data_IF_231002359597
#
_entry.id   IF_231002359597
#
_cell.length_a   1.000
_cell.length_b   1.000
_cell.length_c   1.000
_cell.angle_alpha   90.00
_cell.angle_beta   90.00
_cell.angle_gamma   90.00
#
_symmetry.space_group_name_H-M   'P 1'
#
loop_
_entity.id
_entity.type
_entity.pdbx_description
1 polymer ?
#
# COMPACT_ATOMS: atom_id res chain seq x y z
N UNK A 1 -49.89 -19.25 21.20
CA UNK A 1 -49.04 -19.19 20.16
C UNK A 1 -47.79 -20.08 20.30
N UNK A 2 -47.97 -20.89 19.52
CA UNK A 2 -47.51 -22.13 19.79
C UNK A 2 -46.60 -22.11 19.10
N UNK A 3 -45.94 -23.07 19.84
CA UNK A 3 -44.25 -23.26 19.70
C UNK A 3 -44.00 -23.24 18.28
N UNK A 4 -44.43 -23.74 17.39
CA UNK A 4 -44.23 -23.72 15.70
C UNK A 4 -43.87 -22.42 15.24
N UNK A 5 -44.39 -21.35 15.62
CA UNK A 5 -45.23 -20.21 15.28
C UNK A 5 -43.84 -19.38 15.61
N UNK A 6 -43.16 -19.68 16.58
CA UNK A 6 -41.70 -19.83 17.16
C UNK A 6 -40.58 -19.59 16.62
N UNK A 7 -40.97 -21.23 16.11
CA UNK A 7 -39.78 -21.64 15.29
C UNK A 7 -39.79 -21.06 13.68
N UNK A 8 -41.27 -20.94 13.12
CA UNK A 8 -41.04 -20.32 11.99
C UNK A 8 -40.52 -18.81 11.79
N UNK A 9 -40.49 -18.40 12.67
CA UNK A 9 -40.04 -16.99 13.07
C UNK A 9 -38.46 -16.87 13.08
N UNK A 10 -38.00 -18.48 13.45
CA UNK A 10 -36.61 -17.99 13.48
C UNK A 10 -35.46 -18.29 12.13
N UNK A 11 -35.97 -18.95 11.45
CA UNK A 11 -35.66 -18.82 9.83
C UNK A 11 -35.43 -17.64 9.07
N UNK A 12 -34.77 -16.63 10.03
CA UNK A 12 -33.62 -15.66 9.18
C UNK A 12 -32.87 -15.99 8.30
N UNK A 13 -33.19 -15.76 6.91
CA UNK A 13 -32.45 -16.22 6.11
C UNK A 13 -31.70 -15.15 5.89
N UNK A 14 -30.55 -15.82 6.53
CA UNK A 14 -29.01 -14.50 6.07
C UNK A 14 -29.11 -14.51 4.74
N UNK A 15 -29.61 -12.90 4.81
CA UNK A 15 -29.15 -12.31 3.52
C UNK A 15 -27.65 -12.56 3.22
N UNK A 16 -27.76 -13.20 2.12
CA UNK A 16 -26.79 -13.39 1.45
C UNK A 16 -25.72 -11.94 1.20
N UNK A 17 -24.61 -12.12 2.15
CA UNK A 17 -23.54 -10.92 2.27
C UNK A 17 -23.21 -10.87 0.43
N UNK A 18 -23.33 -9.71 0.56
CA UNK A 18 -22.96 -8.75 -1.02
C UNK A 18 -21.20 -8.25 -0.69
N UNK A 19 -20.75 -9.28 -1.78
CA UNK A 19 -19.24 -8.95 -1.70
C UNK A 19 -18.82 -7.49 -2.16
N UNK A 20 -18.11 -7.06 -1.58
CA UNK A 20 -17.20 -5.48 -2.53
C UNK A 20 -15.89 -5.22 -1.93
N UNK A 21 -15.55 -5.58 -3.77
CA UNK A 21 -13.90 -5.45 -3.89
C UNK A 21 -13.90 -4.06 -4.40
N UNK A 22 -12.38 -3.96 -3.74
CA UNK A 22 -12.30 -2.71 -3.52
C UNK A 22 -10.53 -2.35 -3.52
N UNK A 23 -10.52 -1.50 -4.63
CA UNK A 23 -9.33 -0.55 -4.91
C UNK A 23 -8.66 0.12 -3.44
N UNK A 24 -8.04 -0.08 -2.58
CA UNK A 24 -7.89 0.79 -1.58
C UNK A 24 -7.23 1.56 -1.89
N UNK A 25 -5.92 1.47 -2.55
CA UNK A 25 -5.14 2.81 -2.86
C UNK A 25 -5.54 4.14 -3.50
N UNK A 26 -6.87 3.72 -4.21
CA UNK A 26 -7.69 4.81 -4.16
C UNK A 26 -8.07 5.88 -3.47
N UNK A 27 -8.30 5.15 -2.54
CA UNK A 27 -9.09 5.57 -1.29
C UNK A 27 -8.05 5.78 -0.03
N UNK A 28 -6.64 5.43 0.02
CA UNK A 28 -5.56 5.70 0.95
C UNK A 28 -5.67 7.53 1.68
N UNK A 29 -6.22 8.53 1.25
CA UNK A 29 -6.34 9.48 1.73
C UNK A 29 -7.70 9.76 2.52
N UNK A 30 -8.87 8.97 2.79
CA UNK A 30 -9.95 8.66 3.63
C UNK A 30 -9.03 7.88 4.89
N UNK A 31 -8.32 6.78 4.92
CA UNK A 31 -7.58 6.46 5.78
C UNK A 31 -6.41 7.42 6.79
N UNK A 32 -5.33 7.96 5.59
CA UNK A 32 -4.36 8.01 5.92
C UNK A 32 -4.57 9.97 5.63
N UNK A 33 -4.51 10.72 6.77
CA UNK A 33 -5.20 12.16 6.43
C UNK A 33 -3.57 13.04 5.56
N UNK A 34 -3.01 13.52 4.29
CA UNK A 34 -2.20 14.02 3.83
C UNK A 34 -1.88 15.01 4.63
N UNK A 35 -3.00 15.99 5.08
CA UNK A 35 -2.72 17.55 5.71
C UNK A 35 -1.83 17.52 6.91
N UNK A 36 -1.82 16.10 8.09
CA UNK A 36 -1.23 16.38 9.26
C UNK A 36 0.18 15.44 9.18
N UNK A 37 0.35 14.93 9.76
CA UNK A 37 1.29 14.12 9.90
C UNK A 37 0.99 12.73 9.99
N UNK A 38 1.82 11.87 9.04
CA UNK A 38 1.59 10.51 8.92
C UNK A 38 0.98 9.75 10.31
N UNK A 39 -0.34 10.05 10.90
CA UNK A 39 -0.58 8.90 11.97
C UNK A 39 -1.30 7.71 11.67
N UNK A 40 -0.55 6.50 12.02
CA UNK A 40 -1.17 5.06 11.89
C UNK A 40 -2.24 4.75 12.74
N UNK A 41 -1.98 5.40 13.44
CA UNK A 41 -3.39 4.76 14.58
C UNK A 41 -4.60 5.62 14.11
N UNK A 42 -4.65 6.87 14.00
CA UNK A 42 -6.08 7.60 13.40
C UNK A 42 -6.37 6.37 12.10
N UNK A 43 -5.19 6.35 11.49
CA UNK A 43 -5.43 5.24 9.78
C UNK A 43 -6.27 3.94 10.64
N UNK A 44 -5.91 3.20 11.47
CA UNK A 44 -6.16 2.08 11.86
C UNK A 44 -8.25 1.81 12.71
N UNK A 45 -8.07 2.73 13.14
CA UNK A 45 -9.75 3.68 13.77
C UNK A 45 -10.70 3.34 12.22
N UNK A 46 -10.05 4.09 11.33
CA UNK A 46 -10.63 4.62 10.29
C UNK A 46 -10.63 3.35 9.17
N UNK A 47 -10.04 2.45 9.57
CA UNK A 47 -10.29 1.02 8.89
C UNK A 47 -10.89 0.53 9.97
N UNK A 48 -11.03 -0.03 10.90
CA UNK A 48 -12.01 -0.77 12.06
C UNK A 48 -13.28 -0.16 11.46
N UNK A 49 -13.82 1.43 11.34
CA UNK A 49 -15.13 1.88 11.44
C UNK A 49 -15.66 1.98 9.82
N UNK A 50 -14.78 2.03 9.00
CA UNK A 50 -15.50 1.47 8.06
C UNK A 50 -15.63 0.04 7.53
N UNK A 51 -14.33 -0.74 8.46
CA UNK A 51 -14.80 -2.39 7.97
C UNK A 51 -16.34 -2.97 8.74
N UNK A 52 -16.28 -2.19 9.59
CA UNK A 52 -17.70 -2.38 10.63
C UNK A 52 -18.51 -1.60 10.15
N UNK A 53 -18.80 -0.35 9.45
CA UNK A 53 -19.76 -0.28 8.70
C UNK A 53 -20.33 -0.54 7.56
N UNK A 54 -19.47 -1.04 6.79
CA UNK A 54 -19.58 -2.29 5.78
C UNK A 54 -20.03 -3.52 5.93
N UNK A 55 -20.04 -4.19 7.10
CA UNK A 55 -20.49 -5.71 7.56
C UNK A 55 -22.04 -5.44 8.05
N UNK A 56 -21.90 -3.96 8.31
CA UNK A 56 -23.46 -3.36 9.26
C UNK A 56 -24.64 -2.95 7.84
N UNK A 57 -23.98 -2.97 6.60
CA UNK A 57 -24.56 -2.94 5.30
C UNK A 57 -24.83 -3.96 4.45
N UNK A 58 -24.08 -4.87 5.37
CA UNK A 58 -24.70 -6.34 4.44
C UNK A 58 -23.18 -6.44 3.58
N UNK A 59 -22.48 -5.84 3.47
CA UNK A 59 -21.04 -6.18 2.65
C UNK A 59 -20.55 -7.02 3.29
N UNK A 60 -19.59 -7.88 2.48
CA UNK A 60 -18.06 -8.75 3.02
C UNK A 60 -16.86 -7.62 1.76
N UNK A 61 -16.29 -6.80 2.74
CA UNK A 61 -14.83 -6.31 2.02
C UNK A 61 -14.38 -7.55 1.72
N UNK A 62 -13.51 -7.14 0.30
CA UNK A 62 -12.22 -7.80 -0.29
C UNK A 62 -11.21 -6.74 -0.75
N UNK A 63 -9.99 -6.72 -0.51
CA UNK A 63 -9.40 -5.47 -0.33
C UNK A 63 -8.09 -6.30 -2.02
N UNK A 64 -8.60 -5.22 -2.92
CA UNK A 64 -7.12 -5.51 -3.84
C UNK A 64 -6.16 -4.32 -4.07
N UNK A 65 -4.88 -4.69 -3.96
CA UNK A 65 -3.90 -3.87 -3.40
C UNK A 65 -2.47 -4.62 -4.84
N UNK A 66 -1.98 -3.33 -5.44
CA UNK A 66 -1.65 -3.70 -6.64
C UNK A 66 -0.28 -3.91 -6.32
N UNK A 67 0.71 -5.14 -6.56
CA UNK A 67 1.89 -5.51 -7.01
C UNK A 67 2.45 -5.30 -8.14
N UNK A 68 3.88 -5.90 -8.32
CA UNK A 68 5.18 -4.92 -8.92
C UNK A 68 5.08 -5.24 -10.62
N UNK A 69 4.12 -5.51 -11.03
CA UNK A 69 3.89 -5.57 -12.81
C UNK A 69 3.89 -4.04 -13.16
N UNK A 70 4.98 -3.96 -13.49
CA UNK A 70 5.20 -2.22 -14.37
C UNK A 70 5.09 -2.51 -15.51
N UNK A 71 4.29 -1.78 -16.35
CA UNK A 71 4.41 -1.81 -17.92
C UNK A 71 5.99 -0.71 -18.59
N UNK A 72 6.40 -0.40 -19.37
CA UNK A 72 7.30 0.72 -19.38
C UNK A 72 6.64 2.21 -19.26
N UNK A 73 5.31 2.41 -19.68
CA UNK A 73 4.34 3.67 -19.45
C UNK A 73 4.30 3.79 -18.45
N UNK A 74 3.69 2.68 -17.31
CA UNK A 74 3.40 2.81 -16.09
C UNK A 74 4.76 3.02 -15.05
N UNK A 75 5.92 2.36 -15.38
CA UNK A 75 7.29 2.98 -14.77
C UNK A 75 7.51 4.52 -15.27
N UNK A 76 7.36 4.72 -16.27
CA UNK A 76 7.26 6.24 -16.82
C UNK A 76 6.78 7.04 -15.77
N UNK A 77 5.53 6.98 -16.44
CA UNK A 77 4.65 7.86 -15.36
C UNK A 77 4.45 8.18 -13.72
N UNK A 78 5.11 6.46 -13.37
CA UNK A 78 5.77 6.77 -11.94
C UNK A 78 6.97 7.14 -11.33
N UNK A 79 8.00 7.61 -12.43
CA UNK A 79 9.15 7.90 -12.55
C UNK A 79 9.07 9.59 -12.61
N UNK A 80 8.21 9.83 -13.42
CA UNK A 80 8.28 11.47 -13.44
C UNK A 80 7.10 12.08 -11.93
N UNK A 81 6.25 11.16 -11.28
CA UNK A 81 5.31 11.74 -10.46
C UNK A 81 6.64 11.45 -8.60
N UNK A 82 7.24 10.63 -9.07
CA UNK A 82 8.58 11.02 -7.98
C UNK A 82 9.81 11.63 -8.48
N UNK A 83 9.89 12.42 -9.17
CA UNK A 83 10.71 13.40 -9.89
C UNK A 83 10.25 14.98 -9.39
N UNK A 84 9.23 14.87 -9.54
CA UNK A 84 8.21 15.96 -9.04
C UNK A 84 8.43 16.19 -7.97
N UNK A 85 7.68 15.13 -7.24
CA UNK A 85 8.20 15.16 -5.09
C UNK A 85 9.36 15.32 -4.91
N UNK A 86 10.50 14.92 -5.40
CA UNK A 86 11.52 15.34 -5.20
C UNK A 86 12.02 17.11 -5.18
N UNK A 87 11.64 17.19 -6.58
CA UNK A 87 11.79 18.83 -6.78
C UNK A 87 11.17 19.84 -6.01
N UNK A 88 9.75 19.79 -5.75
CA UNK A 88 9.20 20.27 -4.76
C UNK A 88 9.36 20.13 -3.55
N UNK A 89 10.23 19.13 -2.63
CA UNK A 89 10.21 18.55 -1.48
C UNK A 89 9.02 18.20 -0.91
N UNK A 90 8.32 17.43 -1.34
CA UNK A 90 7.07 17.53 -0.95
C UNK A 90 6.51 15.53 -0.82
N UNK A 91 6.22 14.84 -0.02
CA UNK A 91 5.51 13.91 -0.01
C UNK A 91 4.41 13.90 0.51
N UNK A 92 3.49 13.12 -0.23
CA UNK A 92 1.72 13.15 0.33
C UNK A 92 1.30 11.80 0.82
N UNK A 93 2.15 10.61 0.50
CA UNK A 93 1.90 9.46 1.04
C UNK A 93 2.91 8.74 2.16
N UNK A 94 2.77 7.99 2.86
CA UNK A 94 3.50 7.78 3.74
C UNK A 94 4.33 6.94 3.00
N UNK A 95 5.75 6.18 3.78
CA UNK A 95 6.16 5.22 3.39
C UNK A 95 5.33 3.92 3.70
N UNK A 96 5.62 2.98 3.05
CA UNK A 96 4.71 1.71 2.92
C UNK A 96 3.61 1.29 3.15
N UNK A 97 2.98 2.43 2.14
CA UNK A 97 1.13 2.90 2.87
C UNK A 97 0.37 1.41 2.16
N UNK A 98 0.83 0.71 0.98
CA UNK A 98 0.37 -0.33 0.60
C UNK A 98 0.37 -1.45 1.67
N UNK A 99 1.35 -1.61 2.23
CA UNK A 99 1.75 -2.83 3.10
C UNK A 99 0.68 -2.43 4.17
N UNK A 100 0.90 -0.60 4.96
CA UNK A 100 0.00 -0.91 5.95
C UNK A 100 -1.43 -0.77 5.67
N UNK A 101 -1.81 -0.17 4.58
CA UNK A 101 -3.29 -0.43 3.98
C UNK A 101 -3.86 -1.77 4.66
N UNK A 102 -2.72 -2.98 4.05
CA UNK A 102 -3.10 -4.95 3.98
C UNK A 102 -3.11 -5.26 5.27
N UNK A 103 -2.06 -4.95 5.88
CA UNK A 103 -1.78 -4.57 7.74
C UNK A 103 -2.91 -4.68 8.12
N UNK A 104 -3.59 -3.38 8.12
CA UNK A 104 -4.67 -2.58 8.55
C UNK A 104 -5.62 -3.65 8.41
N UNK A 105 -6.09 -3.81 7.07
CA UNK A 105 -7.63 -4.59 7.09
C UNK A 105 -7.40 -6.29 7.10
N UNK A 106 -6.54 -6.64 7.14
CA UNK A 106 -6.39 -8.07 7.55
C UNK A 106 -6.40 -8.28 9.37
N UNK A 107 -6.05 -7.06 9.95
CA UNK A 107 -6.07 -7.22 11.66
C UNK A 107 -7.86 -7.08 11.69
N UNK A 108 -8.92 -6.48 10.46
CA UNK A 108 -10.11 -6.50 10.69
C UNK A 108 -10.98 -7.76 10.41
N UNK A 109 -9.88 -8.77 10.26
CA UNK A 109 -9.91 -10.08 9.35
C UNK A 109 -11.10 -9.59 7.78
N UNK A 110 -10.19 -8.69 7.03
CA UNK A 110 -10.80 -8.43 6.03
C UNK A 110 -9.52 -9.48 4.98
N UNK A 111 -10.27 -10.05 3.59
CA UNK A 111 -9.01 -10.69 3.08
C UNK A 111 -8.55 -9.52 1.92
N UNK A 112 -7.35 -9.80 2.21
CA UNK A 112 -6.18 -8.42 1.16
C UNK A 112 -6.05 -9.50 -0.03
N UNK A 113 -5.54 -9.10 -1.25
CA UNK A 113 -5.33 -9.71 -2.37
C UNK A 113 -4.40 -8.86 -2.95
N UNK A 114 -3.49 -8.85 -3.07
CA UNK A 114 -2.32 -8.18 -3.99
C UNK A 114 -1.88 -9.06 -5.28
N UNK A 115 -2.56 -8.32 -6.24
CA UNK A 115 -2.23 -8.58 -8.00
C UNK A 115 -1.15 -9.72 -8.47
N UNK A 116 -0.69 -10.79 -8.17
CA UNK A 116 0.67 -10.64 -8.87
C UNK A 116 0.74 -11.64 -10.18
N UNK A 117 -0.26 -11.58 -11.07
CA UNK A 117 -0.45 -12.33 -12.13
C UNK A 117 -0.22 -11.13 -13.24
N UNK A 118 -1.40 -9.69 -13.09
CA UNK A 118 -1.95 -8.73 -14.18
C UNK A 118 -1.90 -7.68 -13.01
N UNK A 119 -2.38 -6.70 -14.45
CA UNK A 119 -2.39 -5.70 -13.60
C UNK A 119 -3.42 -5.26 -12.33
N UNK A 120 -3.38 -4.64 -11.44
CA UNK A 120 -5.01 -4.56 -10.07
C UNK A 120 -5.89 -4.51 -10.94
N UNK A 121 -6.28 -3.66 -11.65
CA UNK A 121 -7.19 -3.37 -12.13
C UNK A 121 -7.74 -5.00 -12.91
N UNK A 122 -6.99 -5.13 -13.79
CA UNK A 122 -7.73 -6.54 -14.15
C UNK A 122 -7.64 -7.86 -13.60
N UNK A 123 -7.24 -7.68 -12.43
CA UNK A 123 -7.36 -8.91 -11.41
C UNK A 123 -8.48 -8.27 -10.54
N UNK A 124 -9.17 -7.22 -10.15
CA UNK A 124 -10.25 -7.34 -9.50
C UNK A 124 -11.26 -6.92 -10.19
N UNK A 125 -11.10 -6.56 -11.43
CA UNK A 125 -12.26 -7.01 -12.25
C UNK A 125 -12.74 -7.90 -13.01
N UNK A 126 -11.91 -8.98 -12.97
CA UNK A 126 -12.29 -10.62 -13.33
C UNK A 126 -12.50 -11.00 -11.79
N UNK A 127 -12.19 -10.87 -10.65
CA UNK A 127 -12.62 -11.41 -9.70
C UNK A 127 -13.75 -11.12 -9.10
N UNK A 128 -14.03 -9.58 -9.15
CA UNK A 128 -15.97 -9.02 -9.02
C UNK A 128 -16.46 -9.44 -10.09
N UNK A 129 -16.09 -9.72 -11.47
CA UNK A 129 -16.94 -10.48 -12.52
C UNK A 129 -17.23 -11.68 -12.57
N UNK A 130 -16.36 -12.56 -11.98
CA UNK A 130 -16.57 -14.19 -11.58
C UNK A 130 -17.65 -14.12 -10.62
N UNK A 131 -17.70 -13.35 -9.47
CA UNK A 131 -17.90 -13.97 -8.13
C UNK A 131 -19.44 -12.86 -8.12
N UNK A 132 -19.96 -11.77 -8.95
CA UNK A 132 -21.31 -11.22 -8.66
C UNK A 132 -20.98 -9.73 -7.77
N UNK A 133 -19.36 -9.63 -7.55
CA UNK A 133 -19.46 -8.63 -6.37
C UNK A 133 -19.33 -6.72 -7.33
N UNK A 134 -19.36 -6.22 -5.46
CA UNK A 134 -19.53 -4.72 -6.22
C UNK A 134 -18.07 -4.09 -5.88
N UNK A 135 -17.98 -3.30 -7.01
CA UNK A 135 -16.55 -2.60 -7.06
C UNK A 135 -16.50 -1.06 -6.48
N UNK A 136 -15.56 -0.94 -5.72
CA UNK A 136 -15.24 0.51 -4.83
C UNK A 136 -14.00 0.74 -5.62
N UNK A 137 -14.14 1.39 -6.30
CA UNK A 137 -12.94 2.30 -6.96
C UNK A 137 -13.34 3.78 -7.84
N UNK A 138 -12.44 4.68 -7.80
CA UNK A 138 -12.12 5.96 -8.23
C UNK A 138 -11.77 5.98 -9.83
N UNK A 139 -10.98 4.77 -10.36
CA UNK A 139 -10.61 4.51 -11.67
C UNK A 139 -11.40 4.52 -12.34
N UNK A 140 -11.28 4.86 -14.07
CA UNK A 140 -12.71 4.80 -15.12
C UNK A 140 -12.07 3.80 -15.72
N UNK A 141 -11.08 3.04 -15.63
CA UNK A 141 -10.63 1.87 -16.28
C UNK A 141 -11.41 0.36 -16.16
N UNK A 142 -12.46 0.35 -15.26
CA UNK A 142 -13.71 -0.18 -14.91
C UNK A 142 -14.29 -0.30 -16.17
N UNK A 143 -14.84 0.98 -16.44
CA UNK A 143 -15.80 1.36 -17.40
C UNK A 143 -15.09 0.73 -18.90
N UNK A 144 -13.96 -0.30 -19.34
CA UNK A 144 -13.15 -0.64 -19.99
C UNK A 144 -14.09 -1.84 -20.52
N UNK A 145 -14.51 -2.84 -19.68
CA UNK A 145 -14.46 -4.14 -19.63
C UNK A 145 -15.63 -4.29 -20.25
N UNK A 146 -15.62 -5.43 -21.79
CA UNK A 146 -16.93 -5.62 -22.02
C UNK A 146 -17.65 -6.63 -20.92
N UNK A 147 -18.90 -6.65 -20.98
CA UNK A 147 -19.99 -7.38 -20.61
C UNK A 147 -19.76 -7.57 -19.26
N UNK A 148 -19.20 -6.54 -18.12
CA UNK A 148 -18.66 -7.01 -16.83
C UNK A 148 -20.15 -6.70 -16.15
N UNK A 149 -19.88 -7.38 -14.85
CA UNK A 149 -21.38 -8.26 -14.36
C UNK A 149 -21.53 -6.84 -13.10
N UNK A 150 -20.51 -6.69 -12.47
CA UNK A 150 -20.50 -5.77 -11.01
C UNK A 150 -20.46 -3.87 -11.62
N UNK A 151 -21.27 -3.45 -10.50
CA UNK A 151 -21.33 -2.48 -10.18
C UNK A 151 -20.43 -1.34 -9.73
N UNK A 152 -20.34 -0.56 -10.44
CA UNK A 152 -18.61 0.34 -9.94
C UNK A 152 -19.12 1.65 -8.45
N UNK A 153 -19.02 1.33 -7.74
CA UNK A 153 -19.06 2.64 -6.46
C UNK A 153 -18.08 3.72 -6.40
N UNK A 154 -18.13 5.32 -7.02
CA UNK A 154 -16.80 5.79 -6.98
C UNK A 154 -16.25 6.50 -5.44
N UNK A 155 -17.34 6.32 -4.46
CA UNK A 155 -16.58 6.92 -3.32
C UNK A 155 -17.85 6.11 -2.30
N UNK A 156 -17.59 6.33 -1.15
CA UNK A 156 -18.71 6.67 0.29
C UNK A 156 -18.55 7.07 0.66
N UNK A 157 -19.46 6.89 2.10
CA UNK A 157 -19.95 7.64 3.19
C UNK A 157 -20.42 6.58 4.04
N UNK A 158 -19.98 7.53 5.66
CA UNK A 158 -20.63 6.34 7.12
C UNK A 158 -21.78 7.68 7.35
N UNK A 159 -22.82 6.63 7.63
CA UNK A 159 -24.44 7.47 8.01
C UNK A 159 -24.94 6.15 8.91
N UNK A 160 -25.51 6.87 10.32
CA UNK A 160 -26.10 5.49 11.02
C UNK A 160 -25.64 4.49 11.19
N UNK A 161 -24.17 4.31 11.04
CA UNK A 161 -23.18 3.13 11.56
C UNK A 161 -23.37 2.41 10.13
N UNK A 162 -23.46 2.53 9.04
CA UNK A 162 -23.53 1.99 7.96
C UNK A 162 -22.85 2.84 6.93
N UNK A 163 -22.50 1.95 6.06
CA UNK A 163 -21.26 2.17 4.91
C UNK A 163 -22.64 2.70 3.43
N UNK A 164 -22.60 3.65 3.18
CA UNK A 164 -23.48 3.78 2.08
C UNK A 164 -22.37 4.59 0.79
N UNK A 165 -22.83 3.78 -0.40
CA UNK A 165 -21.78 3.86 -1.36
C UNK A 165 -22.31 4.27 -2.36
N UNK A 166 -21.54 5.69 -2.94
CA UNK A 166 -22.13 6.47 -4.11
C UNK A 166 -21.52 5.51 -5.52
N UNK A 167 -22.48 5.18 -6.45
CA UNK A 167 -22.79 4.83 -7.21
C UNK A 167 -21.81 5.63 -8.75
N UNK A 168 -21.10 5.02 -9.80
CA UNK A 168 -20.31 5.99 -10.72
C UNK A 168 -21.78 5.89 -11.44
N UNK A 169 -21.77 7.52 -11.87
CA UNK A 169 -22.99 8.05 -12.89
C UNK A 169 -22.52 8.20 -14.02
N UNK A 170 -21.10 8.63 -14.55
CA UNK A 170 -20.48 8.63 -15.84
C UNK A 170 -19.68 7.51 -16.04
N UNK A 171 -20.84 6.75 -16.92
CA UNK A 171 -20.49 5.52 -17.72
C UNK A 171 -19.75 5.89 -19.24
N UNK A 172 -19.08 7.45 -19.73
CA UNK A 172 -18.05 7.33 -20.56
C UNK A 172 -16.52 7.07 -20.31
N UNK A 173 -16.10 6.21 -21.16
CA UNK A 173 -14.68 5.79 -21.31
C UNK A 173 -14.23 6.31 -22.50
N UNK A 174 -13.21 6.82 -22.49
CA UNK A 174 -12.70 7.13 -23.99
C UNK A 174 -11.48 6.08 -24.27
N UNK A 175 -11.41 5.33 -23.41
CA UNK A 175 -9.96 4.53 -23.66
C UNK A 175 -10.42 2.65 -24.29
N UNK A 176 -9.31 2.38 -25.12
CA UNK A 176 -9.73 1.58 -25.72
C UNK A 176 -10.77 0.19 -24.81
N UNK A 177 -11.47 -0.71 -25.09
CA UNK A 177 -12.71 -1.30 -24.62
C UNK A 177 -11.39 -2.79 -24.03
N UNK A 178 -11.39 -3.48 -23.02
CA UNK A 178 -10.60 -5.01 -22.71
C UNK A 178 -11.96 -6.05 -22.55
N UNK A 179 -11.67 -7.03 -22.49
CA UNK A 179 -11.89 -8.29 -22.30
C UNK A 179 -12.11 -8.43 -20.88
N UNK A 180 -12.68 -9.27 -20.10
CA UNK A 180 -12.53 -9.67 -18.55
C UNK A 180 -11.46 -11.19 -18.80
N UNK A 181 -10.34 -11.30 -18.08
CA UNK A 181 -9.58 -12.45 -18.51
C UNK A 181 -10.13 -13.41 -17.47
N UNK A 182 -10.20 -14.53 -17.91
CA UNK A 182 -10.74 -15.59 -17.74
C UNK A 182 -9.89 -17.02 -17.83
N UNK A 183 -9.32 -17.81 -17.49
CA UNK A 183 -9.49 -17.37 -15.47
C UNK A 183 -9.23 -16.23 -15.14
N UNK A 184 -9.83 -16.22 -13.63
CA UNK A 184 -9.32 -14.77 -12.61
C UNK A 184 -7.66 -15.05 -12.62
N UNK A 185 -7.13 -13.93 -12.95
CA UNK A 185 -5.68 -13.52 -12.58
C UNK A 185 -5.36 -14.16 -10.75
N UNK A 186 -3.97 -14.66 -10.91
CA UNK A 186 -3.60 -15.24 -9.63
C UNK A 186 -3.26 -13.81 -8.37
N UNK A 187 -4.02 -13.86 -7.00
CA UNK A 187 -2.86 -12.77 -6.57
C UNK A 187 -2.49 -13.48 -5.28
N UNK A 188 -1.57 -12.51 -4.05
CA UNK A 188 -0.90 -13.15 -2.93
C UNK A 188 -1.31 -12.94 -2.12
N UNK A 189 -1.80 -13.19 -0.76
CA UNK A 189 -2.66 -13.12 0.37
C UNK A 189 -1.23 -11.99 1.19
N UNK A 190 0.07 -12.23 1.22
CA UNK A 190 1.26 -12.01 1.68
C UNK A 190 1.17 -10.78 0.63
N UNK A 191 1.43 -9.08 1.35
CA UNK A 191 2.21 -8.55 0.16
C UNK A 191 3.62 -8.88 -0.23
N UNK A 192 3.59 -9.15 -1.72
CA UNK A 192 4.77 -9.03 -2.16
C UNK A 192 6.34 -8.74 -1.71
N UNK A 193 5.88 -7.36 -1.19
CA UNK A 193 7.15 -6.84 -0.87
C UNK A 193 8.27 -6.63 -1.36
N UNK A 194 9.31 -7.12 -0.93
CA UNK A 194 10.97 -7.22 -1.67
C UNK A 194 10.54 -8.64 -2.29
N UNK A 195 10.00 -9.51 -2.39
CA UNK A 195 9.38 -11.06 -2.94
C UNK A 195 9.56 -10.27 -4.75
N UNK A 196 9.16 -9.50 -4.99
CA UNK A 196 9.30 -9.42 -6.23
C UNK A 196 10.56 -9.11 -7.10
N UNK A 197 11.68 -9.63 -6.11
CA UNK A 197 13.30 -9.78 -7.02
C UNK A 197 13.39 -11.06 -7.95
N UNK A 198 12.37 -12.24 -8.28
CA UNK A 198 12.68 -12.28 -9.39
C UNK A 198 13.30 -11.54 -10.71
N UNK A 199 12.59 -10.57 -11.03
CA UNK A 199 13.21 -9.35 -11.74
C UNK A 199 15.04 -9.19 -11.14
N UNK A 200 15.06 -8.94 -10.20
CA UNK A 200 16.50 -8.87 -9.51
C UNK A 200 16.16 -7.04 -9.72
N UNK A 201 15.85 -6.86 -9.22
CA UNK A 201 15.37 -5.50 -9.13
C UNK A 201 14.71 -4.19 -8.18
N UNK A 202 15.15 -3.25 -7.53
CA UNK A 202 14.70 -3.03 -6.43
C UNK A 202 14.47 -1.07 -6.67
N UNK A 203 13.48 -0.74 -7.11
CA UNK A 203 13.40 0.59 -7.06
C UNK A 203 12.00 1.26 -5.86
N UNK A 204 12.94 2.21 -5.39
CA UNK A 204 11.50 3.13 -4.88
C UNK A 204 11.70 4.93 -5.00
N UNK A 205 10.87 5.24 -4.59
CA UNK A 205 10.61 6.39 -5.17
C UNK A 205 11.18 7.24 -3.66
N UNK A 206 11.19 8.34 -3.50
CA UNK A 206 11.40 9.28 -2.27
C UNK A 206 10.79 8.84 -0.96
N UNK A 207 11.26 8.44 0.35
CA UNK A 207 10.05 7.88 1.52
C UNK A 207 9.67 9.14 2.27
N UNK A 208 10.07 10.17 1.99
CA UNK A 208 9.81 11.62 2.99
C UNK A 208 9.96 12.54 1.86
N UNK A 209 9.05 13.90 2.20
CA UNK A 209 9.08 15.30 1.87
C UNK A 209 10.53 15.98 2.01
N UNK A 210 11.66 15.45 2.90
CA UNK A 210 13.01 16.17 2.80
C UNK A 210 13.86 15.24 2.38
N UNK A 211 13.83 14.73 0.72
CA UNK A 211 15.15 13.96 0.12
C UNK A 211 15.88 14.88 -0.76
N UNK A 212 15.46 16.77 -0.28
CA UNK A 212 16.18 17.66 -0.64
C UNK A 212 17.36 17.87 -0.11
N UNK A 213 16.44 17.99 1.28
CA UNK A 213 17.44 18.28 2.48
C UNK A 213 18.05 17.46 2.71
N UNK A 214 18.11 16.05 2.77
CA UNK A 214 18.47 14.77 3.24
C UNK A 214 18.63 13.75 1.44
N UNK A 215 19.77 12.80 1.91
CA UNK A 215 19.61 11.53 0.47
C UNK A 215 18.35 10.86 0.52
N UNK A 216 17.99 10.14 -0.37
CA UNK A 216 16.67 9.21 -0.31
C UNK A 216 17.44 8.24 0.66
N UNK A 217 16.54 8.08 1.74
CA UNK A 217 16.84 6.89 3.04
C UNK A 217 16.95 5.83 2.52
N UNK A 218 16.36 5.48 1.08
CA UNK A 218 16.68 3.69 1.11
C UNK A 218 18.13 3.99 0.64
N UNK A 219 18.97 5.17 0.40
CA UNK A 219 20.53 4.91 -0.34
C UNK A 219 20.95 4.33 1.51
N UNK A 220 20.63 5.01 2.08
CA UNK A 220 21.46 5.20 4.12
C UNK A 220 20.91 4.00 4.33
N UNK A 221 20.15 3.43 4.33
CA UNK A 221 19.71 1.46 4.60
C UNK A 221 20.13 0.63 3.50
N UNK A 222 20.72 0.64 2.71
CA UNK A 222 21.51 -0.37 1.84
C UNK A 222 21.82 -1.35 2.64
N UNK A 223 23.25 -1.08 3.62
CA UNK A 223 23.98 -1.69 4.65
C UNK A 223 22.68 -3.02 4.74
N UNK A 224 21.71 -2.42 5.13
CA UNK A 224 20.51 -3.51 6.00
C UNK A 224 19.70 -4.38 4.95
N UNK A 225 19.80 -3.60 3.62
CA UNK A 225 18.83 -4.59 2.58
C UNK A 225 19.70 -4.97 1.51
N UNK A 226 21.47 -5.33 1.87
CA UNK A 226 22.09 -6.11 1.38
C UNK A 226 21.97 -7.39 2.71
N UNK A 227 21.81 -7.06 4.33
CA UNK A 227 22.03 -8.26 4.66
C UNK A 227 20.94 -9.16 4.36
N UNK A 228 19.11 -8.36 4.05
CA UNK A 228 18.61 -9.10 3.78
C UNK A 228 18.46 -9.87 2.46
N UNK A 229 18.96 -9.53 1.09
CA UNK A 229 19.48 -10.05 0.43
C UNK A 229 20.42 -11.28 0.57
N UNK A 230 20.45 -11.05 1.23
CA UNK A 230 21.83 -12.13 2.15
C UNK A 230 21.14 -12.92 2.61
N UNK A 231 19.75 -12.93 3.77
CA UNK A 231 18.81 -14.09 3.95
C UNK A 231 18.31 -14.87 3.03
N UNK A 232 18.00 -13.94 2.10
CA UNK A 232 17.16 -14.45 0.69
C UNK A 232 17.78 -15.43 0.02
N UNK A 233 19.55 -15.63 0.42
CA UNK A 233 20.23 -16.45 -0.14
C UNK A 233 20.37 -16.06 -1.51
N UNK A 234 19.92 -15.07 -2.20
CA UNK A 234 20.17 -14.13 -3.39
C UNK A 234 21.61 -14.57 -3.79
N UNK A 235 22.06 -14.97 -5.16
CA UNK A 235 23.37 -15.28 -5.81
C UNK A 235 23.83 -14.23 -6.76
N UNK A 236 23.58 -13.51 -7.16
CA UNK A 236 23.52 -12.77 -8.15
C UNK A 236 23.22 -11.00 -6.96
N UNK A 237 23.72 -9.92 -7.87
CA UNK A 237 23.71 -8.77 -7.49
C UNK A 237 21.71 -8.04 -7.79
N UNK A 238 21.61 -7.00 -7.31
CA UNK A 238 20.55 -6.56 -7.26
C UNK A 238 20.48 -5.03 -8.05
N UNK A 239 20.04 -4.82 -8.64
CA UNK A 239 19.82 -3.47 -9.50
C UNK A 239 19.20 -2.45 -8.83
N UNK A 240 19.62 -1.71 -8.41
CA UNK A 240 18.49 -0.39 -7.07
C UNK A 240 18.53 0.69 -8.05
N UNK A 241 17.56 1.17 -7.93
CA UNK A 241 17.56 2.65 -8.65
C UNK A 241 16.05 3.81 -7.43
N UNK A 242 17.02 4.61 -7.22
CA UNK A 242 16.29 5.70 -6.52
C UNK A 242 16.92 7.28 -7.19
N UNK A 243 15.64 8.23 -6.67
CA UNK A 243 15.63 9.38 -7.32
C UNK A 243 16.13 10.12 -5.63
N UNK A 244 17.53 11.10 -6.15
CA UNK A 244 18.25 11.71 -5.67
C UNK A 244 18.14 13.16 -6.21
N UNK A 245 18.15 14.30 -5.46
CA UNK A 245 17.97 15.46 -5.52
C UNK A 245 19.42 15.86 -6.15
N UNK A 246 19.92 16.62 -7.07
CA UNK A 246 21.27 16.80 -7.76
C UNK A 246 21.02 18.57 -7.77
N UNK A 247 22.14 19.15 -6.86
CA UNK A 247 22.05 20.96 -6.85
C UNK A 247 22.80 21.37 -8.06
N UNK A 248 23.73 20.54 -8.56
CA UNK A 248 24.40 20.95 -10.01
C UNK A 248 23.64 21.20 -11.03
N UNK A 249 22.45 20.46 -11.23
CA UNK A 249 21.63 20.76 -11.99
C UNK A 249 20.00 20.89 -11.77
N UNK A 250 20.20 21.04 -10.92
CA UNK A 250 18.86 21.63 -10.06
C UNK A 250 17.82 20.77 -10.61
N UNK A 251 17.91 19.58 -9.99
CA UNK A 251 16.97 18.61 -10.59
C UNK A 251 17.10 16.89 -10.20
N UNK A 252 16.68 16.03 -10.62
CA UNK A 252 16.62 14.79 -9.92
C UNK A 252 17.59 14.16 -10.72
N UNK A 253 18.31 13.19 -9.97
CA UNK A 253 19.34 12.17 -10.83
C UNK A 253 18.88 11.17 -10.24
N UNK A 254 18.21 9.84 -11.22
CA UNK A 254 18.57 8.29 -10.67
C UNK A 254 19.51 7.98 -10.24
N UNK A 255 19.97 7.44 -8.94
CA UNK A 255 21.11 6.62 -8.66
C UNK A 255 20.82 4.91 -9.03
N UNK A 256 21.59 4.82 -9.84
CA UNK A 256 21.42 3.23 -10.17
C UNK A 256 22.59 2.95 -9.97
N UNK A 257 22.16 1.58 -8.96
CA UNK A 257 23.54 0.89 -8.28
C UNK A 257 23.38 -0.81 -8.62
N UNK A 258 24.37 -1.46 -9.39
CA UNK A 258 24.54 -2.98 -8.69
C UNK A 258 24.65 -3.37 -7.68
N UNK A 259 24.43 -4.32 -6.38
CA UNK A 259 24.21 -4.13 -4.96
C UNK A 259 24.33 -5.64 -5.24
N UNK A 260 25.39 -6.07 -4.45
CA UNK A 260 25.80 -7.74 -3.83
C UNK A 260 24.92 -7.50 -2.40
N UNK A 261 24.43 -9.04 -2.25
CA UNK A 261 23.68 -9.70 -1.03
C UNK A 261 25.17 -9.65 -0.25
N UNK A 262 25.37 -8.93 1.05
CA UNK A 262 26.14 -9.09 2.19
C UNK A 262 25.36 -9.14 3.37
N UNK A 263 26.05 -10.48 4.55
CA UNK A 263 25.75 -10.35 5.50
C UNK A 263 25.93 -9.69 7.29
N UNK A 264 26.83 -8.61 6.71
CA UNK A 264 27.56 -7.69 7.70
C UNK A 264 26.75 -7.05 8.95
N UNK A 265 25.42 -6.87 8.27
CA UNK A 265 24.16 -6.11 9.06
C UNK A 265 22.99 -7.53 9.34
N UNK A 266 23.32 -8.34 9.17
CA UNK A 266 22.19 -9.53 9.04
C UNK A 266 21.52 -9.79 11.05
N UNK A 267 22.22 -9.35 11.44
CA UNK A 267 22.10 -8.93 13.29
C UNK A 267 21.20 -7.49 13.79
N UNK A 268 21.37 -6.71 12.34
CA UNK A 268 20.07 -5.60 12.74
C UNK A 268 18.89 -6.44 12.68
N UNK A 269 18.97 -6.99 11.70
CA UNK A 269 17.40 -7.53 10.89
C UNK A 269 16.79 -7.66 12.08
N UNK A 270 17.13 -8.67 12.79
CA UNK A 270 16.45 -9.22 14.10
C UNK A 270 15.99 -8.31 15.24
N UNK A 271 16.59 -7.01 15.47
CA UNK A 271 16.66 -5.78 16.00
C UNK A 271 16.22 -4.70 15.68
N UNK A 272 14.68 -4.09 15.53
CA UNK A 272 14.22 -3.42 14.82
C UNK A 272 14.91 -1.91 15.49
N UNK A 273 14.90 -2.00 17.19
CA UNK A 273 15.08 -0.58 17.52
C UNK A 273 16.84 -0.26 17.43
N UNK A 274 18.18 -1.68 17.58
CA UNK A 274 18.98 -1.17 17.61
C UNK A 274 19.74 -0.88 15.88
N UNK A 275 18.65 -1.51 15.10
CA UNK A 275 18.90 -1.06 13.22
C UNK A 275 18.26 0.41 13.20
N UNK A 276 17.18 0.99 13.88
CA UNK A 276 16.96 2.28 13.79
C UNK A 276 17.96 3.15 13.91
N UNK A 277 18.37 3.34 15.17
CA UNK A 277 19.69 3.96 16.04
C UNK A 277 20.91 3.51 15.18
N UNK A 278 21.24 2.09 14.84
CA UNK A 278 22.61 2.24 14.17
C UNK A 278 22.62 3.85 12.92
N UNK A 279 21.48 4.10 12.30
CA UNK A 279 21.08 4.36 10.82
C UNK A 279 20.81 6.02 11.28
N UNK A 280 19.94 6.35 12.32
CA UNK A 280 19.45 7.79 12.54
C UNK A 280 19.35 7.90 13.53
N UNK A 281 19.73 7.82 14.75
CA UNK A 281 20.02 8.02 15.90
C UNK A 281 20.54 10.00 16.10
N UNK A 282 21.55 9.67 15.22
CA UNK A 282 22.58 11.40 15.27
C UNK A 282 21.53 12.56 14.46
N UNK A 283 20.58 11.92 13.83
CA UNK A 283 19.80 12.85 12.93
C UNK A 283 19.34 13.94 13.51
N UNK A 284 19.18 15.22 13.15
CA UNK A 284 18.68 16.56 13.84
C UNK A 284 18.13 16.76 12.96
N UNK A 285 16.79 18.25 13.48
CA UNK A 285 15.97 18.57 12.14
C UNK A 285 16.59 19.82 11.35
N UNK A 286 16.91 19.98 10.13
CA UNK A 286 17.68 21.03 9.53
C UNK A 286 16.52 22.33 9.62
N UNK A 287 17.27 23.54 10.25
CA UNK A 287 16.79 24.74 9.89
C UNK A 287 15.75 24.91 8.77
N UNK A 288 14.66 25.74 9.55
CA UNK A 288 13.52 25.78 8.37
C UNK A 288 12.73 25.42 8.22
N UNK A 289 12.70 23.66 8.15
CA UNK A 289 11.48 22.79 7.93
C UNK A 289 10.81 22.47 8.86
N UNK A 290 9.53 22.13 8.44
CA UNK A 290 8.18 22.51 9.44
C UNK A 290 8.10 21.58 10.50
N UNK A 291 7.28 21.52 11.43
CA UNK A 291 7.11 20.34 12.66
C UNK A 291 6.35 19.22 11.69
N UNK A 292 5.48 19.15 10.51
CA UNK A 292 4.96 18.48 10.09
C UNK A 292 5.62 17.70 8.94
N UNK A 293 6.61 18.14 8.23
CA UNK A 293 7.33 17.53 7.79
C UNK A 293 8.84 17.30 8.55
N UNK A 294 9.28 17.46 8.91
CA UNK A 294 10.20 17.02 9.97
C UNK A 294 9.53 15.38 10.67
N UNK A 295 8.26 15.71 10.98
CA UNK A 295 7.54 14.62 11.79
C UNK A 295 7.32 12.87 10.61
N UNK A 296 7.08 13.53 9.52
CA UNK A 296 6.86 12.79 8.62
C UNK A 296 8.15 12.01 7.89
N UNK A 297 9.19 13.25 7.69
CA UNK A 297 10.52 12.48 7.83
C UNK A 297 10.82 11.67 9.00
N UNK A 298 10.80 12.03 10.08
CA UNK A 298 11.16 10.89 11.05
C UNK A 298 10.12 9.60 11.45
N UNK A 299 8.59 9.75 10.53
CA UNK A 299 7.92 8.18 10.32
C UNK A 299 8.70 7.64 9.52
N UNK A 300 9.21 8.29 8.15
CA UNK A 300 9.79 7.84 7.00
C UNK A 300 11.38 7.25 7.18
N UNK A 301 12.10 7.42 8.26
CA UNK A 301 13.58 6.61 8.71
C UNK A 301 12.88 5.37 9.60
N UNK A 302 11.57 5.22 10.25
CA UNK A 302 11.32 4.66 10.91
C UNK A 302 11.31 3.25 10.31
N UNK A 303 9.71 3.51 8.75
CA UNK A 303 9.76 2.95 8.28
C UNK A 303 9.77 2.25 7.33
N UNK A 304 11.40 2.68 6.88
CA UNK A 304 12.52 2.07 5.79
C UNK A 304 13.35 0.77 6.65
N UNK A 305 13.44 1.13 8.05
CA UNK A 305 14.00 0.07 8.83
C UNK A 305 13.25 -1.17 9.20
N UNK A 306 11.92 -0.70 9.29
CA UNK A 306 11.19 -1.62 10.21
C UNK A 306 10.80 -2.43 9.14
N UNK A 307 9.97 -1.77 7.87
CA UNK A 307 10.33 -2.78 6.37
C UNK A 307 10.53 -3.75 6.11
N UNK A 308 11.87 -3.93 6.58
CA UNK A 308 13.51 -5.09 6.17
C UNK A 308 13.20 -5.63 7.60
N UNK A 309 12.73 -4.93 8.39
CA UNK A 309 12.93 -5.81 10.03
C UNK A 309 11.82 -6.69 10.15
N UNK A 310 10.81 -6.40 9.42
CA UNK A 310 9.59 -7.07 9.61
C UNK A 310 9.30 -8.17 8.70
N UNK A 311 10.40 -7.96 7.17
CA UNK A 311 10.32 -8.70 6.43
C UNK A 311 10.86 -9.91 6.87
N UNK A 312 12.43 -9.77 7.18
CA UNK A 312 12.79 -10.59 7.80
C UNK A 312 12.42 -11.45 9.11
N UNK A 313 11.73 -10.86 9.99
CA UNK A 313 10.98 -11.22 11.02
C UNK A 313 9.68 -11.93 10.83
N UNK A 314 9.02 -12.02 9.68
CA UNK A 314 7.88 -12.53 9.47
C UNK A 314 6.51 -11.97 10.45
N UNK A 315 6.67 -10.25 10.24
CA UNK A 315 6.26 -9.67 11.54
C UNK A 315 5.79 -8.32 10.14
N UNK A 316 4.33 -7.85 10.88
CA UNK A 316 3.53 -6.45 9.97
C UNK A 316 4.24 -5.37 10.19
N UNK A 317 4.16 -4.61 9.48
CA UNK A 317 5.43 -3.44 9.32
C UNK A 317 4.17 -2.37 10.22
N UNK A 318 3.08 -2.63 10.33
CA UNK A 318 1.93 -1.87 11.40
C UNK A 318 2.42 -1.85 12.79
N UNK A 319 2.75 -3.76 13.16
CA UNK A 319 2.70 -3.40 14.51
C UNK A 319 4.34 -3.24 14.84
N UNK A 320 4.96 -3.20 13.72
CA UNK A 320 6.70 -2.32 14.20
C UNK A 320 6.60 -1.12 14.48
N UNK A 321 6.20 -0.55 13.22
CA UNK A 321 5.76 1.04 13.89
C UNK A 321 5.03 1.43 15.18
N UNK A 322 3.97 0.44 15.80
CA UNK A 322 3.19 0.26 16.88
C UNK A 322 4.75 0.37 18.35
N UNK A 323 5.02 -0.41 17.88
CA UNK A 323 6.00 -1.25 19.29
C UNK A 323 7.03 0.11 19.16
N UNK A 324 8.28 0.57 17.84
CA UNK A 324 9.48 0.61 17.90
C UNK A 324 9.17 2.30 17.45
N UNK A 325 8.13 3.15 16.61
CA UNK A 325 8.52 4.44 16.54
C UNK A 325 8.18 4.95 17.69
N UNK A 326 8.92 5.84 18.00
CA UNK A 326 8.65 7.27 18.84
C UNK A 326 7.39 7.65 18.10
N UNK A 327 6.76 8.08 19.26
CA UNK A 327 5.43 8.60 18.55
C UNK A 327 6.09 10.21 18.17
N UNK A 328 5.66 10.76 17.21
CA UNK A 328 6.21 12.15 17.12
C UNK A 328 4.87 13.05 17.59
#
# INVERSE_FOLDING_TARGET
MDEITRKLASTSFSKEKRLLYIDILNFSTRFFTISEHWYFLQARKRVEDFVRHARNSNFEPKVFIDASIESEEAILKWKTRREEEVIRGVRNMPQGLSTLLGDLFKLCGVQVCYSTEADNDDTLASHAHHDGASVLSQDRDFLRYNRRRYEIYVDFSESNGKLVLKPRRDMRCFSSKREIISPAPAYSDSDPGFVTLPSKFYRRGTPSPLTHDFTNLHVLVQPLRQAYYAHLSLKSNIREEFPLFDANVNGVRWDVASVPPNDCRKQLLGDPKNAYEHFFKDMTRPTGVSDRDWSNHVYATYAVVLELCGLYMGRSLYDLLVTYAKRP
#
